data_IF_383489264385
#
_entry.id   IF_383489264385
#
_cell.length_a   1.000
_cell.length_b   1.000
_cell.length_c   1.000
_cell.angle_alpha   90.00
_cell.angle_beta   90.00
_cell.angle_gamma   90.00
#
_symmetry.space_group_name_H-M   'P 1'
#
loop_
_entity.id
_entity.type
_entity.pdbx_description
1 polymer ?
#
# COMPACT_ATOMS: atom_id res chain seq x y z
N UNK A 1 -1.76 -57.44 -2.05
CA UNK A 1 -2.15 -56.62 -3.04
C UNK A 1 -3.51 -55.52 -2.36
N UNK A 2 -4.60 -56.23 -1.58
CA UNK A 2 -5.67 -55.53 -0.97
C UNK A 2 -5.10 -54.75 0.44
N UNK A 3 -4.40 -55.28 0.73
CA UNK A 3 -3.66 -53.76 1.90
C UNK A 3 -3.23 -52.85 1.45
N UNK A 4 -2.32 -53.10 0.13
CA UNK A 4 -1.32 -51.98 -0.10
C UNK A 4 -2.18 -51.15 -0.98
N UNK A 5 -3.54 -51.45 -1.13
CA UNK A 5 -4.82 -50.55 -2.26
C UNK A 5 -5.17 -49.91 -0.93
N UNK A 6 -5.74 -50.45 0.25
CA UNK A 6 -6.15 -49.40 1.47
C UNK A 6 -4.94 -48.80 1.90
N UNK A 7 -3.68 -49.16 2.04
CA UNK A 7 -2.69 -48.08 2.15
C UNK A 7 -2.88 -46.65 1.59
N UNK A 8 -2.92 -47.29 0.38
CA UNK A 8 -2.53 -46.03 -1.13
C UNK A 8 -4.02 -45.12 -0.83
N UNK A 9 -4.98 -45.80 -0.79
CA UNK A 9 -6.43 -44.81 -0.54
C UNK A 9 -6.50 -44.40 0.89
N UNK A 10 -5.58 -44.37 1.39
CA UNK A 10 -5.86 -44.18 3.29
C UNK A 10 -4.70 -42.66 2.77
N UNK A 11 -3.56 -43.24 2.21
CA UNK A 11 -2.81 -41.89 1.74
C UNK A 11 -3.05 -40.92 1.50
N UNK A 12 -3.76 -41.13 0.35
CA UNK A 12 -4.62 -40.31 -0.89
C UNK A 12 -5.74 -39.41 -0.02
N UNK A 13 -6.43 -40.31 0.42
CA UNK A 13 -7.25 -39.26 1.35
C UNK A 13 -6.90 -38.22 2.80
N UNK A 14 -5.85 -38.62 3.29
CA UNK A 14 -4.97 -37.77 4.16
C UNK A 14 -4.35 -36.56 2.78
N UNK A 15 -3.46 -37.14 1.91
CA UNK A 15 -3.27 -35.93 1.09
C UNK A 15 -4.31 -34.91 0.69
N UNK A 16 -5.65 -35.81 0.25
CA UNK A 16 -6.65 -34.90 -0.54
C UNK A 16 -7.31 -33.43 1.19
N UNK A 17 -7.31 -34.47 2.45
CA UNK A 17 -7.49 -33.75 3.58
C UNK A 17 -6.39 -32.78 4.14
N UNK A 18 -5.51 -33.06 3.95
CA UNK A 18 -4.56 -32.01 3.99
C UNK A 18 -4.83 -30.53 3.32
N UNK A 19 -5.03 -31.29 1.67
CA UNK A 19 -4.80 -30.40 0.98
C UNK A 19 -6.31 -28.89 0.81
N UNK A 20 -7.20 -30.05 1.27
CA UNK A 20 -8.72 -28.87 1.57
C UNK A 20 -8.35 -28.66 2.64
N UNK A 21 -7.59 -28.80 3.61
CA UNK A 21 -7.60 -28.07 5.18
C UNK A 21 -6.36 -26.91 4.87
N UNK A 22 -5.74 -26.65 3.98
CA UNK A 22 -4.82 -25.77 3.55
C UNK A 22 -5.63 -24.92 2.50
N UNK A 23 -5.79 -25.34 1.79
CA UNK A 23 -7.27 -24.90 0.92
C UNK A 23 -8.06 -23.90 1.77
N UNK A 24 -9.21 -24.58 2.50
CA UNK A 24 -9.65 -24.15 3.53
C UNK A 24 -9.11 -22.77 4.91
N UNK A 25 -8.14 -22.86 5.07
CA UNK A 25 -6.79 -22.19 5.67
C UNK A 25 -6.38 -20.75 5.42
N UNK A 26 -5.87 -21.32 4.06
CA UNK A 26 -5.79 -20.25 2.94
C UNK A 26 -7.24 -19.11 2.45
N UNK A 27 -8.19 -19.39 2.57
CA UNK A 27 -9.43 -19.05 2.52
C UNK A 27 -9.62 -18.13 3.69
N UNK A 28 -9.94 -18.51 4.70
CA UNK A 28 -9.91 -18.28 5.93
C UNK A 28 -9.04 -16.94 6.05
N UNK A 29 -7.70 -16.99 5.89
CA UNK A 29 -6.72 -15.52 5.66
C UNK A 29 -7.62 -14.31 5.22
N UNK A 30 -8.11 -14.75 3.94
CA UNK A 30 -8.85 -13.80 3.08
C UNK A 30 -10.18 -13.30 3.57
N UNK A 31 -10.22 -13.92 4.66
CA UNK A 31 -11.57 -13.30 5.25
C UNK A 31 -11.17 -12.09 6.12
N UNK A 32 -12.04 -11.11 5.69
CA UNK A 32 -11.80 -9.54 6.37
C UNK A 32 -11.90 -9.85 8.39
N UNK A 33 -12.70 -11.11 8.76
CA UNK A 33 -12.99 -11.13 9.63
C UNK A 33 -14.96 -10.25 10.18
N UNK A 34 -14.65 -10.56 12.02
CA UNK A 34 -15.60 -9.76 12.33
C UNK A 34 -14.79 -8.43 13.04
N UNK A 35 -13.27 -8.77 12.75
CA UNK A 35 -12.26 -7.77 14.09
C UNK A 35 -11.93 -6.32 12.94
N UNK A 36 -12.58 -6.05 11.84
CA UNK A 36 -12.40 -4.46 12.01
C UNK A 36 -13.52 -3.82 12.82
N UNK A 37 -12.52 -3.48 13.78
CA UNK A 37 -13.17 -2.55 14.54
C UNK A 37 -13.71 -1.09 14.12
N UNK A 38 -14.89 -0.97 14.70
CA UNK A 38 -15.61 0.50 14.07
C UNK A 38 -14.76 1.71 14.33
N UNK A 39 -13.73 1.71 13.42
CA UNK A 39 -12.87 3.58 13.47
C UNK A 39 -13.40 4.60 12.71
N UNK A 40 -14.00 5.55 13.60
CA UNK A 40 -13.70 6.60 13.12
C UNK A 40 -13.18 6.86 11.58
N UNK A 41 -14.48 7.77 10.38
CA UNK A 41 -13.04 8.43 9.25
C UNK A 41 -12.16 8.87 9.61
N UNK A 42 -11.39 8.95 8.90
CA UNK A 42 -10.04 9.27 9.06
C UNK A 42 -10.07 10.94 8.85
N UNK A 43 -10.64 11.46 8.49
CA UNK A 43 -11.07 13.11 8.30
C UNK A 43 -11.56 13.68 9.54
N UNK A 44 -11.65 12.44 10.30
CA UNK A 44 -11.93 13.48 11.63
C UNK A 44 -10.90 13.74 12.84
N UNK A 45 -9.51 13.35 12.07
CA UNK A 45 -8.16 13.65 12.33
C UNK A 45 -8.03 14.77 12.12
N UNK A 46 -8.48 15.62 10.38
CA UNK A 46 -7.94 16.66 9.96
C UNK A 46 -7.69 17.70 10.44
N UNK A 47 -6.85 18.22 10.72
CA UNK A 47 -6.37 19.44 11.13
C UNK A 47 -5.79 20.89 9.90
N UNK A 48 -6.92 22.11 10.99
CA UNK A 48 -6.51 23.36 10.22
C UNK A 48 -5.20 24.08 9.75
N UNK A 49 -5.21 23.91 8.71
CA UNK A 49 -3.80 24.20 7.17
C UNK A 49 -3.72 25.54 8.05
N UNK A 50 -2.06 25.58 8.47
CA UNK A 50 -1.39 26.39 9.08
C UNK A 50 -1.14 27.38 7.91
N UNK A 51 -0.57 28.33 7.62
CA UNK A 51 0.38 29.47 6.75
C UNK A 51 1.13 28.53 6.05
N UNK A 52 1.60 28.86 5.15
CA UNK A 52 3.14 28.15 4.88
C UNK A 52 4.26 28.46 4.90
N UNK A 53 5.26 27.91 5.88
CA UNK A 53 6.47 28.62 6.17
C UNK A 53 7.32 28.36 5.32
N UNK A 54 7.69 28.94 4.31
CA UNK A 54 8.03 28.42 2.88
C UNK A 54 9.76 28.78 3.61
N UNK A 55 10.94 28.13 4.03
CA UNK A 55 12.06 28.31 4.09
C UNK A 55 13.29 27.55 2.89
N UNK A 56 13.08 28.09 2.17
CA UNK A 56 14.48 27.46 0.86
C UNK A 56 15.15 27.31 1.45
N UNK A 57 16.21 26.26 1.82
CA UNK A 57 17.78 26.21 2.23
C UNK A 57 18.39 26.69 0.92
N UNK A 58 19.12 27.98 1.31
CA UNK A 58 20.27 28.08 0.22
C UNK A 58 21.04 27.31 0.22
N UNK A 59 21.23 26.69 -0.93
CA UNK A 59 22.85 25.85 -0.92
C UNK A 59 24.18 26.87 -0.86
N UNK A 60 25.14 26.82 0.05
CA UNK A 60 26.01 27.49 0.04
C UNK A 60 26.71 27.36 -1.18
N UNK A 61 26.82 28.89 -1.52
CA UNK A 61 27.29 29.34 -2.89
C UNK A 61 29.20 29.22 -2.94
N UNK A 62 29.69 29.31 -1.99
CA UNK A 62 30.92 29.11 -1.32
C UNK A 62 31.62 27.61 -0.74
N UNK A 63 32.87 27.37 -1.10
CA UNK A 63 33.88 26.15 -0.51
C UNK A 63 34.40 26.91 1.01
N UNK A 64 34.09 26.95 1.78
CA UNK A 64 34.72 27.29 2.84
C UNK A 64 35.57 26.12 3.44
N UNK A 65 37.32 26.05 3.58
CA UNK A 65 37.57 24.70 3.55
C UNK A 65 37.84 24.94 5.30
N UNK A 66 37.34 26.42 6.23
CA UNK A 66 37.48 25.68 7.52
C UNK A 66 36.17 25.10 7.77
N UNK A 67 35.29 24.72 7.04
CA UNK A 67 34.51 24.02 7.71
C UNK A 67 34.61 22.40 7.06
N UNK A 68 35.99 21.94 6.52
CA UNK A 68 36.07 21.24 6.76
C UNK A 68 37.33 20.50 7.53
N UNK A 69 37.29 21.81 8.78
CA UNK A 69 38.14 20.68 9.52
C UNK A 69 37.12 20.87 10.72
N UNK A 70 36.08 22.01 10.64
CA UNK A 70 34.69 21.56 11.70
C UNK A 70 33.71 21.65 11.00
N UNK A 71 32.91 20.26 10.58
CA UNK A 71 31.86 20.25 9.84
C UNK A 71 31.03 20.90 10.39
N UNK A 72 30.06 21.50 9.91
CA UNK A 72 28.65 21.65 10.54
C UNK A 72 27.99 20.61 10.96
N UNK A 73 27.52 20.83 12.13
CA UNK A 73 26.22 19.69 12.42
C UNK A 73 25.37 19.19 11.16
N UNK A 74 24.74 19.91 10.20
CA UNK A 74 23.85 19.62 9.02
C UNK A 74 24.66 18.62 8.21
N UNK A 75 26.57 18.33 8.28
CA UNK A 75 27.19 17.64 7.73
C UNK A 75 27.21 16.63 8.24
N UNK A 76 26.57 16.11 9.66
CA UNK A 76 27.58 14.78 10.55
C UNK A 76 26.32 13.50 9.86
N UNK A 77 26.76 12.65 9.68
CA UNK A 77 25.56 11.44 9.84
C UNK A 77 24.40 11.07 10.50
N UNK A 78 23.20 10.51 10.19
CA UNK A 78 22.53 10.29 11.18
C UNK A 78 22.34 8.15 11.01
N UNK A 79 21.78 7.94 11.68
CA UNK A 79 21.24 6.69 11.79
C UNK A 79 19.94 6.00 12.09
N UNK A 80 19.51 5.18 10.97
CA UNK A 80 18.26 4.65 11.58
C UNK A 80 18.53 3.91 12.99
N UNK A 81 17.45 4.39 13.78
CA UNK A 81 16.95 3.95 15.16
C UNK A 81 16.13 3.34 15.53
N UNK A 82 15.65 1.97 15.53
CA UNK A 82 14.35 1.15 15.75
C UNK A 82 14.14 0.70 17.26
N UNK A 83 13.26 0.99 17.52
CA UNK A 83 12.55 1.15 18.51
C UNK A 83 11.46 -0.30 18.70
N UNK A 84 11.87 -1.29 20.19
CA UNK A 84 11.08 -2.07 19.81
C UNK A 84 9.37 -1.83 20.11
N UNK A 85 8.90 -1.58 19.71
CA UNK A 85 7.37 -0.71 19.59
C UNK A 85 7.36 0.27 20.62
N UNK A 86 6.87 -0.18 21.56
CA UNK A 86 6.64 1.15 22.92
C UNK A 86 7.25 0.84 23.78
N UNK A 87 7.86 -0.43 23.87
CA UNK A 87 8.66 -1.13 25.19
C UNK A 87 9.99 -0.28 25.01
N UNK A 88 9.87 1.46 25.85
CA UNK A 88 10.99 2.46 26.20
C UNK A 88 11.11 2.56 27.34
N UNK A 89 12.40 3.26 27.68
CA UNK A 89 12.96 4.22 28.79
C UNK A 89 13.29 4.87 28.12
N UNK A 90 13.08 6.30 28.64
CA UNK A 90 13.40 7.71 28.21
C UNK A 90 15.08 7.47 28.64
N UNK A 91 15.51 7.24 29.46
CA UNK A 91 16.55 7.29 30.46
C UNK A 91 17.52 6.72 29.34
N UNK A 92 17.59 5.11 29.38
CA UNK A 92 18.31 4.89 28.57
C UNK A 92 18.07 5.46 27.09
N UNK A 93 17.20 5.67 26.45
CA UNK A 93 17.04 5.83 25.23
C UNK A 93 17.94 7.47 25.01
N UNK A 94 18.12 8.47 26.18
CA UNK A 94 18.70 9.35 26.40
C UNK A 94 20.30 9.07 26.70
N UNK A 95 20.91 7.83 27.31
CA UNK A 95 22.29 7.73 27.24
C UNK A 95 22.64 7.52 25.77
N UNK A 96 21.77 6.36 24.98
CA UNK A 96 21.80 6.09 23.83
C UNK A 96 22.42 7.34 22.63
N UNK A 97 21.41 8.17 22.85
CA UNK A 97 21.39 9.66 22.02
C UNK A 97 23.01 10.25 22.46
N UNK A 98 23.18 10.62 23.76
CA UNK A 98 24.41 11.00 24.28
C UNK A 98 25.64 9.88 23.61
N UNK A 99 25.82 8.84 23.55
CA UNK A 99 26.65 8.04 22.95
C UNK A 99 26.86 8.30 21.38
N UNK A 100 25.89 8.64 20.60
CA UNK A 100 25.73 8.55 19.13
C UNK A 100 26.04 10.23 19.11
N UNK A 101 25.70 11.11 19.81
CA UNK A 101 26.48 12.42 19.68
C UNK A 101 27.91 12.60 19.76
N UNK A 102 28.25 12.02 20.83
CA UNK A 102 29.53 11.50 20.88
C UNK A 102 30.66 11.19 20.31
N UNK A 103 30.02 9.94 19.35
CA UNK A 103 30.39 9.36 18.20
C UNK A 103 30.39 10.41 17.01
N UNK A 104 30.08 11.70 17.28
CA UNK A 104 29.59 12.55 15.92
C UNK A 104 28.24 12.45 15.18
N UNK A 105 27.26 11.75 15.48
CA UNK A 105 25.95 11.30 14.76
C UNK A 105 25.08 12.71 14.83
N UNK A 106 24.29 13.04 14.01
CA UNK A 106 23.59 14.80 13.86
C UNK A 106 22.30 14.73 13.89
N UNK A 107 21.90 13.07 13.88
CA UNK A 107 20.95 12.87 14.29
C UNK A 107 20.27 11.21 14.25
N UNK A 108 19.00 11.39 14.30
CA UNK A 108 18.17 9.56 14.28
C UNK A 108 16.98 9.59 13.38
N UNK A 109 16.61 8.40 13.11
CA UNK A 109 15.60 8.04 12.50
C UNK A 109 14.71 7.20 13.46
N UNK A 110 13.76 7.68 13.84
CA UNK A 110 12.77 6.43 15.22
C UNK A 110 12.09 5.71 14.27
N UNK A 111 11.87 4.27 14.07
CA UNK A 111 11.01 3.75 13.68
C UNK A 111 10.63 2.51 15.01
N UNK A 112 9.54 2.58 15.05
CA UNK A 112 9.15 1.98 15.59
C UNK A 112 8.45 0.83 15.20
N UNK A 113 8.29 -0.67 15.81
CA UNK A 113 7.94 -2.14 15.16
C UNK A 113 8.54 -3.05 15.90
N UNK A 114 8.10 -4.06 15.32
CA UNK A 114 7.79 -5.61 16.13
C UNK A 114 8.85 -6.74 14.94
N UNK A 115 9.80 -6.24 14.31
CA UNK A 115 10.48 -6.45 13.62
C UNK A 115 11.82 -7.31 14.30
N UNK A 116 11.90 -8.84 14.59
CA UNK A 116 12.26 -9.89 15.36
C UNK A 116 11.76 -9.88 16.60
N UNK A 117 10.34 -9.25 17.11
CA UNK A 117 10.09 -9.49 18.37
C UNK A 117 8.53 -10.18 18.48
N UNK A 118 7.74 -11.19 17.70
CA UNK A 118 6.71 -11.72 17.49
C UNK A 118 7.07 -12.74 18.31
N UNK A 119 8.03 -13.28 18.29
CA UNK A 119 8.65 -14.56 19.18
C UNK A 119 8.98 -14.40 20.94
N UNK A 120 8.34 -13.21 20.92
CA UNK A 120 8.61 -13.07 22.77
C UNK A 120 7.46 -13.48 23.24
N UNK A 121 7.60 -14.48 23.63
CA UNK A 121 6.08 -15.35 25.07
C UNK A 121 5.55 -14.58 25.92
N UNK A 122 7.05 -13.99 26.44
CA UNK A 122 6.21 -12.96 27.69
C UNK A 122 5.38 -12.23 27.44
N UNK A 123 4.03 -12.35 28.07
CA UNK A 123 2.78 -11.20 28.02
C UNK A 123 3.06 -9.71 28.13
N UNK A 124 3.72 -10.09 29.06
CA UNK A 124 3.90 -8.37 29.72
C UNK A 124 4.47 -7.39 29.11
N UNK A 125 5.69 -8.36 27.95
CA UNK A 125 6.80 -7.83 27.53
C UNK A 125 6.26 -7.17 25.99
N UNK A 126 5.25 -8.18 25.65
CA UNK A 126 3.94 -8.17 24.46
C UNK A 126 3.38 -6.64 24.71
N UNK A 127 2.62 -7.10 25.63
CA UNK A 127 1.83 -5.71 26.02
C UNK A 127 2.82 -4.57 26.03
N UNK A 128 3.82 -3.94 26.41
CA UNK A 128 4.37 -3.14 26.21
C UNK A 128 4.92 -2.74 24.92
N UNK A 129 5.52 -3.57 24.17
CA UNK A 129 6.03 -3.25 22.67
C UNK A 129 4.37 -3.24 21.80
N UNK A 130 3.25 -3.41 22.26
CA UNK A 130 2.48 -3.24 21.65
C UNK A 130 1.65 -1.87 21.81
N UNK A 131 2.05 -0.92 23.13
CA UNK A 131 1.97 0.22 23.67
C UNK A 131 2.26 1.31 22.85
N UNK A 132 2.39 0.90 21.66
CA UNK A 132 3.20 1.94 20.53
C UNK A 132 1.82 2.78 20.49
N UNK A 133 1.69 4.19 19.83
CA UNK A 133 0.60 5.44 19.76
C UNK A 133 -0.08 5.46 20.96
N UNK A 134 0.16 5.11 22.25
CA UNK A 134 -0.22 5.31 23.12
C UNK A 134 0.17 7.29 23.76
N UNK A 135 -0.41 7.51 24.79
CA UNK A 135 0.07 8.38 25.46
C UNK A 135 1.19 8.32 26.45
N UNK A 136 1.40 7.21 26.68
CA UNK A 136 2.35 6.93 27.39
C UNK A 136 4.13 6.88 26.92
N UNK A 137 3.49 6.20 25.07
CA UNK A 137 4.69 6.03 24.29
C UNK A 137 4.79 7.81 23.79
N UNK A 138 3.82 8.71 23.50
CA UNK A 138 3.91 9.99 23.36
C UNK A 138 4.80 10.92 24.30
N UNK A 139 4.06 10.32 25.60
CA UNK A 139 5.43 11.25 26.85
C UNK A 139 6.47 10.66 27.04
N UNK A 140 6.97 9.12 26.39
CA UNK A 140 8.42 9.07 26.42
C UNK A 140 9.15 9.46 25.30
N UNK A 141 8.72 9.59 24.19
CA UNK A 141 9.27 10.03 23.03
C UNK A 141 9.57 11.81 23.33
N UNK A 142 8.61 12.25 23.57
CA UNK A 142 8.71 13.86 24.38
C UNK A 142 10.01 14.29 25.14
N UNK A 143 10.18 13.51 25.93
CA UNK A 143 11.41 13.46 26.70
C UNK A 143 12.70 12.60 26.09
N UNK A 144 12.43 12.15 25.15
CA UNK A 144 13.66 11.61 24.52
C UNK A 144 14.20 12.81 23.94
N UNK A 145 12.76 13.54 22.94
CA UNK A 145 13.01 14.78 21.52
C UNK A 145 13.99 16.12 22.89
N UNK A 146 13.53 15.94 23.80
CA UNK A 146 14.22 16.82 24.94
C UNK A 146 15.55 17.02 25.18
N UNK A 147 15.67 15.11 25.44
CA UNK A 147 17.42 14.77 25.14
C UNK A 147 17.99 15.64 24.18
N UNK A 148 17.19 14.92 22.98
CA UNK A 148 17.94 14.97 21.34
C UNK A 148 18.48 16.74 21.24
N UNK A 149 17.64 17.71 21.91
CA UNK A 149 17.57 19.05 21.65
C UNK A 149 18.68 19.43 22.62
N UNK A 150 18.96 18.83 23.38
CA UNK A 150 19.93 19.33 24.48
C UNK A 150 21.59 18.94 23.99
N UNK A 151 21.45 17.69 23.04
CA UNK A 151 22.60 17.10 22.14
C UNK A 151 22.69 17.90 21.24
N UNK A 152 21.94 18.69 20.49
CA UNK A 152 22.04 19.60 19.43
C UNK A 152 21.75 18.52 18.26
N UNK A 153 20.97 17.87 18.30
CA UNK A 153 20.51 16.13 17.51
C UNK A 153 19.08 16.50 17.23
N UNK A 154 18.72 16.23 15.35
CA UNK A 154 17.70 15.90 14.67
C UNK A 154 17.04 14.78 15.33
N UNK A 155 16.01 14.78 14.84
CA UNK A 155 14.71 13.56 14.95
C UNK A 155 13.91 13.61 14.08
N UNK A 156 14.11 12.12 13.21
CA UNK A 156 12.86 12.14 11.96
C UNK A 156 12.12 11.13 12.78
N UNK A 157 10.77 10.83 12.38
CA UNK A 157 10.24 9.88 12.78
C UNK A 157 9.50 9.25 11.44
N UNK A 158 9.19 7.49 11.54
CA UNK A 158 8.67 7.28 10.25
C UNK A 158 6.95 7.59 10.65
N UNK A 159 6.13 6.89 9.43
CA UNK A 159 4.93 7.37 9.26
C UNK A 159 4.17 6.00 10.04
N UNK A 160 3.92 6.47 11.50
CA UNK A 160 3.50 5.41 12.38
C UNK A 160 4.75 4.56 12.40
N UNK A 161 3.99 2.95 13.00
CA UNK A 161 4.33 1.82 13.27
C UNK A 161 4.55 0.83 11.66
N UNK A 162 5.83 0.65 11.38
CA UNK A 162 5.87 -0.66 10.20
C UNK A 162 5.63 0.68 9.10
N UNK A 163 5.48 -0.20 7.90
CA UNK A 163 5.76 0.24 6.50
C UNK A 163 4.59 -0.13 5.43
N UNK A 164 4.18 0.03 4.35
CA UNK A 164 3.62 1.44 4.46
C UNK A 164 3.11 2.46 4.94
N UNK A 165 2.87 3.40 4.67
CA UNK A 165 2.23 4.77 5.67
C UNK A 165 0.97 3.92 5.64
N UNK A 166 0.87 3.75 7.39
CA UNK A 166 -0.70 3.26 7.79
C UNK A 166 -0.58 3.33 8.84
N UNK A 167 -1.73 2.67 9.57
CA UNK A 167 -2.00 2.28 11.22
C UNK A 167 -3.04 2.11 11.93
N UNK A 168 -3.73 2.11 12.89
CA UNK A 168 -5.32 1.40 13.56
C UNK A 168 -6.16 2.60 13.04
N UNK A 169 -5.79 3.79 12.98
CA UNK A 169 -6.59 5.13 12.40
C UNK A 169 -7.64 4.72 10.91
N UNK A 170 -6.77 4.15 10.21
CA UNK A 170 -6.99 4.18 8.64
C UNK A 170 -8.26 2.80 8.67
N UNK A 171 -9.51 3.02 8.50
CA UNK A 171 -10.76 1.96 8.63
C UNK A 171 -10.15 1.30 6.66
N UNK A 172 -10.63 0.47 6.64
CA UNK A 172 -10.55 -0.48 5.62
C UNK A 172 -11.35 0.01 4.23
N UNK A 173 -12.32 1.18 4.23
CA UNK A 173 -12.39 2.15 3.07
C UNK A 173 -11.60 3.60 2.88
N UNK A 174 -10.80 4.12 4.12
CA UNK A 174 -10.02 5.19 3.93
C UNK A 174 -8.32 4.79 3.61
N UNK A 175 -8.19 3.15 3.53
CA UNK A 175 -7.19 2.75 2.68
C UNK A 175 -7.06 2.48 1.23
N UNK A 176 -5.70 1.79 0.89
CA UNK A 176 -6.08 1.46 -1.19
C UNK A 176 -6.77 1.05 -1.53
N UNK A 177 -6.99 1.71 -2.85
CA UNK A 177 -7.88 0.85 -3.46
C UNK A 177 -7.07 0.11 -4.60
N UNK A 178 -7.91 -1.20 -4.56
CA UNK A 178 -7.74 -2.00 -5.84
C UNK A 178 -8.60 -2.04 -7.05
N UNK A 179 -8.32 -1.96 -8.47
CA UNK A 179 -9.06 -2.64 -9.65
C UNK A 179 -9.42 -3.79 -9.95
N UNK A 180 -10.52 -4.36 -9.59
CA UNK A 180 -10.52 -5.56 -9.81
C UNK A 180 -11.91 -5.86 -10.99
N UNK A 181 -11.63 -7.25 -11.18
CA UNK A 181 -12.75 -8.03 -12.81
C UNK A 181 -13.43 -8.69 -12.12
N UNK A 182 -14.23 -9.43 -12.58
CA UNK A 182 -15.17 -10.33 -12.65
C UNK A 182 -15.75 -10.40 -14.13
N UNK A 183 -15.65 -11.84 -14.84
CA UNK A 183 -16.38 -12.01 -16.28
C UNK A 183 -17.32 -13.10 -16.64
N UNK A 184 -17.99 -13.14 -17.70
CA UNK A 184 -18.63 -13.71 -17.66
C UNK A 184 -19.04 -14.62 -19.36
N UNK A 185 -18.81 -15.61 -19.86
CA UNK A 185 -19.15 -15.72 -21.93
C UNK A 185 -20.52 -15.84 -21.53
N UNK A 186 -20.45 -15.63 -22.96
CA UNK A 186 -22.35 -15.09 -23.17
C UNK A 186 -22.70 -15.17 -24.29
N UNK A 187 -23.53 -15.94 -24.70
CA UNK A 187 -23.53 -16.23 -26.24
C UNK A 187 -25.10 -14.87 -26.52
N UNK A 188 -24.70 -14.67 -27.88
CA UNK A 188 -25.68 -13.17 -28.16
C UNK A 188 -26.83 -13.56 -29.46
N UNK A 189 -27.79 -13.02 -29.52
CA UNK A 189 -28.84 -13.04 -30.45
C UNK A 189 -30.05 -13.16 -30.10
N UNK A 190 -29.85 -12.60 -28.43
CA UNK A 190 -31.01 -12.36 -28.00
C UNK A 190 -30.72 -11.37 -26.48
N UNK A 191 -31.97 -10.99 -25.65
CA UNK A 191 -31.68 -10.09 -24.87
C UNK A 191 -31.14 -11.12 -23.63
N UNK A 192 -29.76 -10.20 -22.76
CA UNK A 192 -29.28 -11.03 -21.84
C UNK A 192 -29.78 -10.50 -21.18
N UNK A 193 -30.61 -11.36 -19.64
CA UNK A 193 -30.44 -10.47 -18.76
C UNK A 193 -29.44 -11.26 -17.91
N UNK A 194 -28.57 -10.89 -16.57
CA UNK A 194 -27.89 -11.80 -15.94
C UNK A 194 -27.09 -10.51 -14.65
N UNK A 195 -27.26 -10.89 -13.30
CA UNK A 195 -26.21 -10.64 -12.43
C UNK A 195 -25.06 -10.51 -12.65
N UNK A 196 -24.19 -8.89 -12.59
CA UNK A 196 -23.02 -8.80 -12.89
C UNK A 196 -21.80 -9.90 -12.03
N UNK A 197 -20.93 -10.44 -12.69
CA UNK A 197 -20.18 -10.84 -12.02
C UNK A 197 -18.93 -10.41 -11.21
N UNK A 198 -19.17 -10.96 -9.82
CA UNK A 198 -18.42 -10.99 -8.90
C UNK A 198 -17.10 -11.61 -8.74
N UNK A 199 -15.88 -10.27 -8.17
CA UNK A 199 -14.85 -10.82 -8.06
C UNK A 199 -14.07 -12.04 -7.10
N UNK A 200 -13.23 -12.69 -7.85
CA UNK A 200 -12.85 -13.77 -7.01
C UNK A 200 -11.31 -13.48 -6.12
N UNK A 201 -10.99 -14.27 -5.37
CA UNK A 201 -9.65 -14.28 -4.72
C UNK A 201 -8.73 -14.83 -6.37
N UNK A 202 -7.88 -14.00 -6.68
CA UNK A 202 -6.56 -14.50 -7.68
C UNK A 202 -5.60 -15.05 -7.13
N UNK A 203 -4.40 -15.19 -8.34
CA UNK A 203 -3.14 -15.53 -7.90
C UNK A 203 -2.60 -14.29 -6.71
N UNK A 204 -2.79 -12.81 -6.68
CA UNK A 204 -1.88 -12.15 -6.08
C UNK A 204 -2.68 -12.94 -4.49
N UNK A 205 -3.72 -13.22 -4.32
CA UNK A 205 -4.14 -12.82 -2.74
C UNK A 205 -4.16 -14.50 -2.55
N UNK A 206 -3.89 -15.69 -2.90
CA UNK A 206 -3.89 -17.01 -2.57
C UNK A 206 -2.42 -17.03 -2.35
N UNK A 207 -1.12 -16.26 -3.06
CA UNK A 207 -0.26 -16.23 -2.53
C UNK A 207 0.79 -15.11 -1.37
N UNK A 208 -0.40 -14.24 -0.96
CA UNK A 208 0.36 -13.23 -0.15
C UNK A 208 -0.90 -14.34 1.08
N UNK A 209 -1.82 -14.74 1.04
CA UNK A 209 -2.32 -15.94 2.25
C UNK A 209 -1.95 -16.57 2.50
N UNK A 210 -0.84 -17.26 1.44
CA UNK A 210 -0.04 -18.60 1.64
C UNK A 210 1.09 -17.92 2.53
N UNK A 211 2.00 -16.92 2.14
CA UNK A 211 2.56 -16.21 2.48
C UNK A 211 2.30 -15.61 4.28
N UNK A 212 1.38 -15.65 4.51
CA UNK A 212 0.57 -15.12 5.95
C UNK A 212 1.44 -16.20 6.89
N UNK A 213 0.81 -17.88 6.35
CA UNK A 213 1.34 -18.98 7.24
C UNK A 213 3.20 -19.33 7.66
N UNK A 214 3.83 -18.40 6.55
CA UNK A 214 5.07 -18.36 7.02
C UNK A 214 5.96 -17.33 7.33
N UNK A 215 5.51 -16.41 7.68
CA UNK A 215 5.84 -14.89 8.12
C UNK A 215 5.40 -14.90 9.38
N UNK A 216 3.86 -15.30 9.68
CA UNK A 216 2.93 -14.63 11.29
C UNK A 216 2.26 -13.81 11.28
N UNK A 217 2.45 -12.86 10.25
CA UNK A 217 1.37 -11.55 10.42
C UNK A 217 0.44 -11.80 8.95
N UNK A 218 -0.41 -10.40 8.93
CA UNK A 218 -1.40 -10.56 8.24
C UNK A 218 -0.88 -9.24 7.13
N UNK A 219 -1.23 -10.09 5.80
CA UNK A 219 -0.54 -9.79 4.83
C UNK A 219 -1.75 -8.84 3.95
N UNK A 220 -3.02 -9.76 3.43
CA UNK A 220 -3.93 -8.89 2.98
C UNK A 220 -5.53 -9.59 3.21
N UNK A 221 -6.45 -8.89 2.70
CA UNK A 221 -7.40 -8.78 3.00
C UNK A 221 -8.44 -9.14 1.68
N UNK A 222 -9.39 -10.04 1.72
CA UNK A 222 -9.95 -10.13 0.41
C UNK A 222 -11.67 -9.32 0.37
N UNK A 223 -11.69 -8.10 0.65
CA UNK A 223 -12.68 -7.10 0.92
C UNK A 223 -13.80 -7.06 -0.12
N UNK A 224 -14.31 -8.01 -1.08
CA UNK A 224 -15.51 -7.91 -2.28
C UNK A 224 -16.79 -7.32 -1.73
N UNK A 225 -17.13 -7.22 -0.27
CA UNK A 225 -18.73 -6.71 0.08
C UNK A 225 -18.37 -5.20 -0.13
N UNK A 226 -17.79 -4.56 0.14
CA UNK A 226 -16.63 -2.97 0.18
C UNK A 226 -16.93 -2.70 -1.40
N UNK A 227 -17.08 -3.15 -2.51
CA UNK A 227 -17.04 -3.54 -3.67
C UNK A 227 -17.75 -2.45 -4.39
N UNK A 228 -17.18 -1.26 -5.52
CA UNK A 228 -17.58 -0.38 -6.38
C UNK A 228 -18.07 -0.21 -7.36
N UNK A 229 -18.87 -0.38 -8.29
CA UNK A 229 -19.23 -0.76 -10.13
C UNK A 229 -18.48 0.14 -10.48
N UNK A 230 -17.31 0.14 -11.09
CA UNK A 230 -16.72 1.04 -12.35
C UNK A 230 -16.84 1.04 -13.67
N UNK A 231 -17.33 0.06 -14.16
CA UNK A 231 -17.62 -0.40 -15.66
C UNK A 231 -17.73 -1.68 -16.26
N UNK A 232 -18.82 -1.66 -17.03
CA UNK A 232 -19.09 -3.09 -17.66
C UNK A 232 -18.79 -2.65 -19.35
N UNK A 233 -18.29 -4.11 -19.50
CA UNK A 233 -17.18 -3.71 -20.78
C UNK A 233 -17.78 -5.38 -21.68
N UNK A 234 -18.53 -5.61 -22.90
CA UNK A 234 -18.25 -6.71 -23.33
C UNK A 234 -17.71 -6.36 -24.93
N UNK A 235 -16.66 -7.46 -25.56
CA UNK A 235 -16.28 -7.43 -26.55
C UNK A 235 -16.46 -8.91 -26.87
N UNK A 236 -16.58 -9.57 -28.35
CA UNK A 236 -16.63 -10.32 -28.81
C UNK A 236 -15.42 -11.51 -29.22
N UNK A 237 -15.33 -12.54 -28.30
CA UNK A 237 -14.46 -13.59 -28.23
C UNK A 237 -13.71 -13.77 -29.14
N UNK A 238 -12.24 -13.67 -29.57
CA UNK A 238 -11.67 -14.51 -30.77
C UNK A 238 -10.95 -15.42 -30.72
N UNK A 239 -10.47 -15.91 -29.36
CA UNK A 239 -9.55 -16.97 -28.81
C UNK A 239 -9.39 -16.81 -27.25
N UNK A 240 -8.43 -17.71 -27.05
CA UNK A 240 -7.79 -18.28 -25.96
C UNK A 240 -9.05 -18.68 -24.67
N UNK A 241 -8.36 -19.61 -23.22
CA UNK A 241 -9.37 -19.70 -22.44
C UNK A 241 -8.57 -19.53 -21.27
N UNK A 242 -9.48 -19.74 -20.08
CA UNK A 242 -9.32 -19.74 -18.85
C UNK A 242 -8.69 -21.21 -18.39
N UNK A 243 -7.68 -21.04 -17.91
CA UNK A 243 -7.14 -21.99 -16.75
C UNK A 243 -7.76 -22.30 -15.78
N UNK A 244 -7.92 -23.56 -15.68
CA UNK A 244 -8.17 -24.32 -14.17
C UNK A 244 -7.78 -24.26 -12.92
N UNK A 245 -6.63 -23.99 -13.16
CA UNK A 245 -5.62 -23.73 -12.36
C UNK A 245 -5.55 -21.90 -11.83
N UNK A 246 -6.03 -21.45 -10.32
CA UNK A 246 -6.44 -20.19 -9.94
C UNK A 246 -4.81 -19.65 -9.60
N UNK A 247 -3.70 -20.40 -9.64
CA UNK A 247 -2.39 -19.86 -9.84
C UNK A 247 -1.92 -19.61 -11.15
N UNK A 248 -2.42 -20.12 -12.23
CA UNK A 248 -2.18 -19.51 -13.80
C UNK A 248 -2.07 -18.00 -14.16
N UNK A 249 -1.04 -17.18 -13.64
CA UNK A 249 -1.27 -16.29 -14.58
C UNK A 249 -0.91 -15.83 -15.61
N UNK A 250 -1.31 -16.80 -16.33
CA UNK A 250 -0.34 -17.34 -17.29
C UNK A 250 -1.38 -17.02 -18.97
N UNK A 251 -2.75 -17.28 -18.92
CA UNK A 251 -3.80 -17.48 -19.51
C UNK A 251 -4.10 -16.11 -19.84
N UNK A 252 -4.71 -15.92 -21.49
CA UNK A 252 -5.25 -14.64 -21.85
C UNK A 252 -6.48 -14.96 -23.07
N UNK A 253 -7.34 -14.39 -23.09
CA UNK A 253 -8.75 -14.03 -23.47
C UNK A 253 -8.58 -12.93 -24.75
N UNK A 254 -8.56 -13.43 -25.64
CA UNK A 254 -8.26 -12.35 -26.89
C UNK A 254 -9.75 -11.86 -27.43
N UNK A 255 -9.79 -10.80 -27.35
CA UNK A 255 -11.44 -10.14 -28.05
C UNK A 255 -10.98 -8.94 -29.43
N UNK A 256 -12.12 -9.15 -29.69
CA UNK A 256 -12.30 -7.99 -30.84
C UNK A 256 -12.35 -6.37 -30.50
N UNK A 257 -11.25 -6.20 -31.15
CA UNK A 257 -11.44 -4.54 -30.05
C UNK A 257 -12.48 -3.50 -31.47
N UNK A 258 -13.28 -3.99 -32.50
CA UNK A 258 -14.17 -2.93 -33.41
C UNK A 258 -15.42 -3.62 -32.81
N UNK A 259 -15.92 -5.01 -32.03
CA UNK A 259 -16.27 -5.07 -31.02
C UNK A 259 -16.84 -4.25 -29.73
N UNK A 260 -15.65 -3.81 -28.72
CA UNK A 260 -16.03 -3.54 -27.96
C UNK A 260 -17.35 -2.28 -27.34
N UNK A 261 -17.80 -2.64 -26.60
CA UNK A 261 -19.75 -1.71 -26.03
C UNK A 261 -18.84 -1.53 -24.63
N UNK A 262 -19.08 -0.52 -23.93
CA UNK A 262 -19.56 -0.01 -22.79
C UNK A 262 -21.01 -0.45 -22.32
N UNK A 263 -21.41 -1.25 -21.36
CA UNK A 263 -22.48 -1.52 -20.91
C UNK A 263 -22.93 -1.07 -19.71
N UNK A 264 -21.74 0.12 -18.84
CA UNK A 264 -22.62 0.49 -17.22
C UNK A 264 -23.60 1.20 -17.03
N UNK A 265 -23.66 1.60 -18.36
CA UNK A 265 -25.50 2.36 -18.27
C UNK A 265 -26.88 1.76 -18.21
N UNK A 266 -26.15 0.12 -18.45
CA UNK A 266 -27.47 -0.72 -18.77
C UNK A 266 -27.50 -1.58 -17.45
N UNK A 267 -26.92 -1.37 -16.91
CA UNK A 267 -26.85 -2.24 -15.71
C UNK A 267 -28.06 -1.34 -14.31
N UNK A 268 -29.17 -2.10 -13.67
CA UNK A 268 -29.50 -1.68 -12.75
C UNK A 268 -29.85 -2.67 -11.57
N UNK A 269 -29.68 -2.10 -10.73
CA UNK A 269 -29.50 -3.05 -9.11
C UNK A 269 -28.62 -4.12 -9.27
N UNK A 270 -27.61 -4.17 -9.98
CA UNK A 270 -26.40 -5.33 -10.21
C UNK A 270 -26.86 -6.04 -11.13
N UNK A 271 -28.34 -6.01 -11.76
CA UNK A 271 -28.32 -6.51 -13.56
C UNK A 271 -27.74 -5.99 -14.68
N UNK A 272 -27.28 -6.81 -15.20
CA UNK A 272 -27.64 -5.79 -16.80
C UNK A 272 -28.27 -6.90 -17.41
N UNK A 273 -29.12 -6.08 -18.22
CA UNK A 273 -30.11 -6.39 -19.88
C UNK A 273 -29.36 -5.42 -20.67
N UNK A 274 -29.51 -6.34 -21.75
CA UNK A 274 -28.47 -5.68 -23.27
C UNK A 274 -29.01 -7.00 -24.21
N UNK A 275 -29.14 -6.29 -25.46
CA UNK A 275 -29.57 -6.64 -26.31
C UNK A 275 -28.45 -7.03 -27.07
N UNK A 276 -28.14 -8.18 -26.55
CA UNK A 276 -26.85 -8.48 -27.19
C UNK A 276 -26.65 -9.05 -28.73
N UNK A 277 -25.74 -8.75 -29.80
CA UNK A 277 -25.78 -8.93 -31.43
C UNK A 277 -24.99 -10.47 -31.13
N UNK A 278 -25.48 -11.11 -32.54
CA UNK A 278 -25.12 -12.54 -32.31
C UNK A 278 -23.49 -12.58 -32.51
N UNK A 279 -23.12 -13.71 -31.74
CA UNK A 279 -21.99 -13.82 -31.37
C UNK A 279 -21.46 -14.38 -30.17
N UNK A 280 -20.31 -14.63 -29.47
CA UNK A 280 -19.92 -15.36 -28.67
C UNK A 280 -19.41 -14.09 -27.79
N UNK A 281 -19.82 -13.29 -26.75
CA UNK A 281 -19.43 -12.52 -25.95
C UNK A 281 -18.65 -12.91 -24.68
N UNK A 282 -17.70 -12.02 -24.33
CA UNK A 282 -17.02 -11.81 -22.88
C UNK A 282 -17.99 -10.78 -22.23
N UNK A 283 -18.50 -10.69 -21.31
CA UNK A 283 -19.18 -9.29 -20.52
C UNK A 283 -18.14 -9.25 -18.94
N UNK A 284 -17.34 -8.44 -19.08
CA UNK A 284 -16.63 -7.97 -17.91
C UNK A 284 -16.77 -6.86 -17.04
N UNK A 285 -17.02 -7.49 -15.67
CA UNK A 285 -17.61 -5.85 -14.78
C UNK A 285 -16.37 -6.04 -14.05
N UNK A 286 -15.75 -4.34 -13.83
CA UNK A 286 -14.72 -4.00 -13.27
C UNK A 286 -15.59 -3.02 -12.09
N UNK A 287 -14.64 -3.36 -10.76
CA UNK A 287 -14.66 -3.14 -9.56
C UNK A 287 -13.63 -2.36 -8.75
N UNK A 288 -14.01 -1.08 -8.09
CA UNK A 288 -12.96 -0.68 -7.35
C UNK A 288 -13.26 -1.17 -5.98
N UNK A 289 -12.05 -1.95 -5.35
CA UNK A 289 -11.99 -2.32 -3.86
C UNK A 289 -11.13 -2.17 -2.79
N UNK A 290 -11.55 -2.09 -1.67
CA UNK A 290 -10.10 -1.83 -0.78
C UNK A 290 -8.94 -2.78 -0.58
N UNK A 291 -7.85 -2.42 -0.71
CA UNK A 291 -7.14 -3.19 -0.87
C UNK A 291 -6.88 -4.53 0.09
N UNK A 292 -7.60 -4.16 1.23
CA UNK A 292 -7.34 -4.60 2.81
C UNK A 292 -5.90 -4.70 2.97
N UNK A 293 -5.33 -4.44 3.04
CA UNK A 293 -3.56 -3.92 3.10
C UNK A 293 -3.39 -3.52 4.23
N UNK A 294 -2.68 -4.35 5.50
CA UNK A 294 -2.39 -4.17 6.91
C UNK A 294 -0.82 -3.34 6.45
N UNK A 295 -0.38 -2.63 6.90
CA UNK A 295 1.36 -2.24 7.52
C UNK A 295 1.63 -3.11 7.66
N UNK A 296 3.54 -3.82 7.43
CA UNK A 296 4.42 -4.36 7.76
C UNK A 296 5.16 -4.57 8.94
N UNK A 297 4.90 -5.54 9.76
CA UNK A 297 5.81 -4.98 11.26
C UNK A 297 5.33 -4.17 11.84
N UNK A 298 4.28 -3.97 12.22
CA UNK A 298 2.89 -3.13 13.32
C UNK A 298 3.41 -3.33 14.72
N UNK A 299 4.13 -2.53 15.71
CA UNK A 299 4.11 -2.88 17.07
C UNK A 299 2.66 -2.78 17.28
N UNK A 300 1.21 -2.97 17.11
CA UNK A 300 0.47 -2.71 17.24
C UNK A 300 -0.72 -3.78 17.78
N UNK A 301 -1.65 -4.27 18.63
CA UNK A 301 -2.87 -5.60 18.58
C UNK A 301 -3.63 -5.11 17.24
N UNK A 302 -3.37 -4.30 17.03
CA UNK A 302 -4.60 -3.40 15.61
C UNK A 302 -3.88 -3.31 14.78
N UNK A 303 -3.43 -3.15 13.35
CA UNK A 303 -2.47 -2.67 12.66
C UNK A 303 -3.06 -1.68 11.79
N UNK A 304 -4.62 -2.26 11.86
CA UNK A 304 -5.38 -0.93 10.60
C UNK A 304 -4.34 -1.58 9.45
N UNK A 305 -4.78 -0.63 8.57
CA UNK A 305 -4.87 -0.63 6.66
C UNK A 305 -3.85 0.50 6.75
N UNK A 306 -2.94 0.33 5.19
CA UNK A 306 -2.41 1.09 4.62
C UNK A 306 -2.83 2.50 4.14
N UNK A 307 -2.99 3.68 4.19
CA UNK A 307 -3.78 4.54 4.06
C UNK A 307 -3.72 4.68 2.35
N UNK A 308 -4.82 5.66 1.76
CA UNK A 308 -4.66 5.84 0.20
C UNK A 308 -3.79 6.91 0.11
N UNK A 309 -2.68 6.18 -0.76
CA UNK A 309 -1.63 7.25 -0.95
C UNK A 309 -1.91 7.69 -2.40
N UNK A 310 -2.98 8.07 -2.85
CA UNK A 310 -3.87 8.60 -3.62
C UNK A 310 -4.57 9.87 -3.69
N UNK A 311 -4.86 9.67 -2.42
CA UNK A 311 -5.96 10.39 -1.93
C UNK A 311 -5.39 11.77 -1.03
N UNK A 312 -4.80 12.92 -1.41
CA UNK A 312 -4.59 13.43 -0.38
C UNK A 312 -5.11 14.01 0.81
N UNK A 313 -6.33 13.91 1.27
CA UNK A 313 -6.91 14.43 1.62
C UNK A 313 -6.51 12.94 2.81
N UNK A 314 -6.79 12.14 2.85
CA UNK A 314 -6.64 10.93 3.62
C UNK A 314 -4.93 10.97 4.27
N UNK A 315 -4.32 11.36 3.16
CA UNK A 315 -2.98 11.75 3.54
C UNK A 315 -3.04 12.93 4.40
N UNK A 316 -3.25 13.68 4.53
CA UNK A 316 -3.18 14.96 5.54
C UNK A 316 -3.64 14.34 6.51
N UNK A 317 -4.95 14.12 6.91
CA UNK A 317 -5.80 13.37 8.06
C UNK A 317 -4.70 12.28 8.68
N UNK A 318 -4.21 11.77 8.00
CA UNK A 318 -3.40 10.49 8.09
C UNK A 318 -2.08 11.34 9.56
N UNK A 319 -1.43 12.09 8.56
CA UNK A 319 -0.09 13.07 9.37
C UNK A 319 -0.64 14.19 10.62
N UNK A 320 -2.17 14.57 10.54
CA UNK A 320 -2.71 15.21 11.66
C UNK A 320 -2.95 14.15 12.80
N UNK A 321 -2.98 13.00 12.44
CA UNK A 321 -3.13 11.70 13.41
C UNK A 321 -1.62 11.23 13.99
N UNK A 322 -0.72 10.99 13.07
CA UNK A 322 0.56 10.46 13.34
C UNK A 322 1.28 11.87 14.10
N UNK A 323 1.47 13.04 14.01
CA UNK A 323 1.78 14.44 14.28
C UNK A 323 1.44 15.10 14.55
N UNK A 324 0.31 15.35 14.56
CA UNK A 324 -0.47 16.58 14.86
C UNK A 324 -0.70 16.86 16.32
N UNK A 325 -1.73 17.72 17.05
CA UNK A 325 -1.61 18.24 18.14
C UNK A 325 -1.93 17.30 19.15
N UNK A 326 -2.74 16.45 18.71
CA UNK A 326 -3.03 15.09 19.87
C UNK A 326 -2.04 14.78 20.31
N UNK A 327 -0.80 14.74 19.90
CA UNK A 327 0.57 13.72 20.05
C UNK A 327 1.32 14.88 20.87
N UNK A 328 1.10 15.81 21.00
CA UNK A 328 1.96 17.26 21.77
C UNK A 328 3.72 17.27 21.48
N UNK A 329 3.29 16.71 20.04
CA UNK A 329 4.85 16.74 19.59
C UNK A 329 4.93 18.25 18.71
N UNK A 330 3.90 19.10 18.39
CA UNK A 330 4.14 20.32 18.17
C UNK A 330 5.19 21.28 18.46
N UNK A 331 5.58 21.09 20.05
CA UNK A 331 6.67 21.74 20.46
C UNK A 331 7.60 21.97 20.70
N UNK A 332 7.95 20.42 19.87
CA UNK A 332 9.18 20.01 19.02
C UNK A 332 9.82 20.33 17.43
N UNK A 333 8.57 20.91 16.79
CA UNK A 333 8.34 20.71 15.52
C UNK A 333 9.79 22.37 15.11
N UNK A 334 10.38 21.95 14.04
CA UNK A 334 11.69 21.94 13.59
C UNK A 334 13.10 21.90 14.64
N UNK A 335 12.47 21.53 15.91
CA UNK A 335 13.70 21.23 17.01
C UNK A 335 13.38 20.50 17.90
N UNK A 336 14.15 19.79 18.35
CA UNK A 336 14.64 18.37 17.31
C UNK A 336 13.93 17.97 16.57
N UNK A 337 13.06 18.00 16.27
CA UNK A 337 11.74 17.06 15.53
C UNK A 337 11.59 18.17 14.24
N UNK A 338 13.00 17.26 13.34
CA UNK A 338 12.66 18.09 11.64
C UNK A 338 12.15 17.61 10.78
N UNK A 339 11.54 16.28 10.35
CA UNK A 339 10.83 16.20 9.23
C UNK A 339 10.42 14.60 10.20
N UNK A 340 9.53 13.98 8.90
CA UNK A 340 9.67 12.40 8.69
C UNK A 340 10.24 11.68 7.92
N UNK A 341 10.28 10.12 7.69
CA UNK A 341 10.45 9.52 7.02
C UNK A 341 9.60 8.84 6.34
N UNK A 342 9.74 8.87 4.60
CA UNK A 342 8.81 7.47 4.13
C UNK A 342 9.56 6.72 3.76
N UNK A 343 9.63 5.54 4.11
CA UNK A 343 10.12 4.10 3.54
C UNK A 343 9.74 3.70 2.36
N UNK A 344 10.18 2.83 1.71
CA UNK A 344 10.02 1.82 0.21
C UNK A 344 8.45 1.69 0.19
N UNK A 345 7.84 1.86 -1.30
CA UNK A 345 6.59 1.55 -1.27
C UNK A 345 6.37 -0.20 -1.83
N UNK A 346 5.97 -0.87 -0.83
CA UNK A 346 5.65 -2.21 -0.90
C UNK A 346 4.60 -2.97 -0.74
N UNK A 347 3.84 -2.27 -1.95
CA UNK A 347 2.03 -2.73 -1.66
C UNK A 347 1.89 -3.77 -2.10
N UNK A 348 1.08 -4.61 -1.85
CA UNK A 348 0.48 -6.10 -2.08
C UNK A 348 -0.80 -6.57 -2.62
N UNK A 349 -1.00 -5.44 -3.36
CA UNK A 349 -2.45 -5.29 -4.26
C UNK A 349 -2.13 -5.67 -5.89
N UNK A 350 -3.65 -6.00 -6.36
CA UNK A 350 -2.82 -6.67 -7.64
C UNK A 350 -2.93 -5.41 -8.56
N UNK A 351 -3.89 -3.89 -8.68
CA UNK A 351 -3.59 -3.18 -9.57
C UNK A 351 -4.22 -2.15 -8.89
N UNK A 352 -3.40 -1.49 -8.58
CA UNK A 352 -3.39 0.00 -7.89
C UNK A 352 -4.62 0.67 -8.63
N UNK A 353 -5.55 1.15 -7.72
CA UNK A 353 -6.25 2.54 -8.37
C UNK A 353 -6.72 3.18 -7.43
N UNK A 354 -6.78 4.53 -7.85
CA UNK A 354 -7.74 5.71 -7.45
C UNK A 354 -8.95 5.59 -7.63
N UNK A 355 -10.03 5.70 -6.08
CA UNK A 355 -11.47 5.93 -6.31
C UNK A 355 -12.11 6.85 -7.08
N UNK A 356 -11.16 7.60 -7.94
CA UNK A 356 -11.53 8.78 -9.01
C UNK A 356 -10.98 8.40 -10.68
N UNK A 357 -10.15 7.14 -10.58
CA UNK A 357 -9.53 6.87 -11.37
C UNK A 357 -9.82 7.53 -13.08
N UNK A 358 -11.44 6.97 -13.25
CA UNK A 358 -11.62 7.40 -14.43
C UNK A 358 -11.40 8.55 -14.79
N UNK A 359 -12.17 9.76 -14.13
CA UNK A 359 -11.67 10.82 -14.10
C UNK A 359 -10.62 11.46 -14.48
N UNK A 360 -9.41 11.24 -13.42
CA UNK A 360 -8.04 11.64 -13.45
C UNK A 360 -7.01 10.63 -14.78
N UNK A 361 -8.03 9.37 -14.87
CA UNK A 361 -7.24 9.11 -16.45
C UNK A 361 -7.41 9.83 -17.87
N UNK A 362 -9.31 10.09 -17.72
CA UNK A 362 -9.38 11.06 -18.87
C UNK A 362 -8.90 12.31 -18.83
N UNK A 363 -8.75 13.27 -18.13
CA UNK A 363 -8.20 14.27 -17.88
C UNK A 363 -6.98 14.30 -18.44
N UNK A 364 -5.94 13.46 -18.08
CA UNK A 364 -4.66 13.66 -18.19
C UNK A 364 -3.90 12.79 -19.41
N UNK A 365 -4.88 11.81 -19.73
CA UNK A 365 -4.69 10.75 -21.01
C UNK A 365 -4.99 11.53 -22.51
N UNK A 366 -6.62 11.82 -22.07
CA UNK A 366 -7.43 12.69 -23.15
C UNK A 366 -7.82 11.68 -23.90
N UNK A 367 -8.36 10.80 -22.96
CA UNK A 367 -9.57 9.56 -23.82
C UNK A 367 -10.23 9.06 -22.32
N UNK A 368 -11.48 8.48 -22.99
CA UNK A 368 -12.06 7.88 -22.31
C UNK A 368 -11.46 6.23 -21.22
N UNK A 369 -11.28 5.85 -19.84
CA UNK A 369 -10.42 4.47 -20.16
C UNK A 369 -11.54 3.69 -19.90
N UNK A 370 -12.98 3.57 -20.16
CA UNK A 370 -13.61 2.58 -19.76
C UNK A 370 -13.74 1.43 -20.90
N UNK A 371 -14.08 1.92 -22.21
CA UNK A 371 -13.26 1.27 -23.20
C UNK A 371 -12.37 0.01 -23.29
N UNK A 372 -11.22 0.59 -23.04
CA UNK A 372 -9.85 0.25 -22.69
C UNK A 372 -9.47 -0.61 -21.70
N UNK A 373 -10.54 -0.31 -20.36
CA UNK A 373 -10.37 -1.53 -18.92
C UNK A 373 -9.73 -2.71 -19.40
N UNK A 374 -10.21 -3.95 -20.80
CA UNK A 374 -9.81 -4.51 -20.27
C UNK A 374 -8.54 -4.88 -20.60
N UNK A 375 -7.84 -4.14 -21.46
CA UNK A 375 -6.39 -3.82 -21.58
C UNK A 375 -5.38 -3.75 -20.29
N UNK A 376 -5.94 -3.35 -19.06
CA UNK A 376 -5.21 -2.68 -18.19
C UNK A 376 -4.69 -3.78 -16.62
N UNK A 377 -6.03 -5.11 -16.98
CA UNK A 377 -5.55 -5.92 -16.38
C UNK A 377 -4.41 -7.50 -16.72
N UNK A 378 -3.52 -7.08 -15.45
CA UNK A 378 -2.66 -8.31 -15.10
C UNK A 378 -2.45 -8.44 -13.82
N UNK A 379 -2.48 -9.29 -13.60
CA UNK A 379 -2.49 -10.44 -11.87
C UNK A 379 -1.57 -9.61 -11.59
N UNK A 380 -1.27 -9.83 -10.18
CA UNK A 380 -0.29 -9.09 -9.36
C UNK A 380 0.86 -7.85 -10.05
N UNK A 381 0.14 -7.20 -10.81
CA UNK A 381 0.92 -6.13 -11.69
C UNK A 381 2.06 -5.71 -10.41
N UNK A 382 1.13 -4.43 -9.36
CA UNK A 382 1.13 -3.52 -8.47
C UNK A 382 1.71 -4.46 -7.00
N UNK A 383 1.98 -5.79 -6.87
CA UNK A 383 2.37 -6.20 -5.72
C UNK A 383 4.02 -5.99 -5.90
N UNK A 384 4.54 -5.88 -4.90
CA UNK A 384 5.92 -5.73 -4.81
C UNK A 384 6.47 -6.96 -4.44
N UNK A 385 5.96 -7.63 -3.77
CA UNK A 385 6.88 -8.96 -3.08
C UNK A 385 6.84 -9.97 -4.16
N UNK A 386 5.65 -10.03 -5.42
CA UNK A 386 5.56 -11.04 -6.16
C UNK A 386 6.33 -10.41 -7.49
N UNK A 387 6.08 -8.91 -8.12
CA UNK A 387 7.04 -8.45 -9.10
C UNK A 387 8.55 -8.28 -8.87
N UNK A 388 8.86 -8.02 -8.03
CA UNK A 388 10.67 -7.03 -7.29
C UNK A 388 10.99 -8.25 -6.62
N UNK A 389 10.39 -9.07 -5.43
CA UNK A 389 10.81 -10.15 -5.11
C UNK A 389 11.37 -11.20 -5.47
N UNK A 390 9.68 -11.88 -5.63
CA UNK A 390 9.34 -12.62 -6.58
C UNK A 390 9.90 -12.95 -8.08
N UNK A 391 10.18 -11.87 -8.77
CA UNK A 391 10.53 -11.38 -10.05
C UNK A 391 9.96 -12.47 -10.80
N UNK A 392 8.29 -12.59 -10.66
CA UNK A 392 7.12 -13.35 -11.38
C UNK A 392 6.60 -12.22 -11.92
N UNK A 393 6.25 -12.24 -13.14
CA UNK A 393 5.32 -11.29 -14.26
C UNK A 393 4.38 -12.25 -15.11
N UNK A 394 2.85 -12.30 -14.75
CA UNK A 394 1.92 -12.55 -15.49
C UNK A 394 1.51 -11.69 -16.29
N UNK A 395 0.95 -12.56 -17.54
CA UNK A 395 0.30 -12.13 -18.88
C UNK A 395 -0.97 -11.32 -18.72
N UNK A 396 -0.93 -10.28 -19.73
CA UNK A 396 -2.51 -9.78 -19.49
C UNK A 396 -3.64 -10.87 -19.44
N UNK A 397 -4.50 -10.40 -18.95
CA UNK A 397 -5.74 -10.77 -18.69
C UNK A 397 -6.44 -11.08 -19.99
N UNK A 398 -6.21 -10.10 -20.44
CA UNK A 398 -7.35 -9.85 -22.37
C UNK A 398 -6.29 -9.27 -23.14
N UNK A 399 -6.24 -9.48 -24.48
CA UNK A 399 -5.29 -9.27 -25.61
C UNK A 399 -6.38 -8.62 -26.46
N UNK A 400 -6.76 -7.42 -27.19
CA UNK A 400 -7.39 -6.69 -27.85
C UNK A 400 -6.41 -6.08 -29.19
N UNK A 401 -5.14 -5.77 -29.18
CA UNK A 401 -4.77 -5.15 -30.13
C UNK A 401 -3.62 -4.65 -30.16
N UNK A 402 -2.83 -4.10 -30.44
CA UNK A 402 -1.44 -3.54 -30.04
C UNK A 402 -1.03 -2.62 -29.86
N UNK A 403 -2.41 -1.94 -29.90
CA UNK A 403 -2.18 -0.44 -28.75
C UNK A 403 -2.86 -0.63 -26.97
N UNK A 404 -2.78 -2.11 -26.47
CA UNK A 404 -3.41 -2.94 -25.22
C UNK A 404 -2.10 -2.69 -24.47
N UNK A 405 -0.56 -2.38 -24.86
CA UNK A 405 0.78 -1.78 -24.21
C UNK A 405 0.42 -0.58 -24.08
N UNK A 406 0.25 0.54 -24.78
CA UNK A 406 0.09 1.57 -24.66
C UNK A 406 -1.22 2.43 -23.47
N UNK A 407 -2.21 1.41 -23.56
CA UNK A 407 -3.33 1.77 -22.59
C UNK A 407 -2.61 1.28 -21.51
N UNK A 408 -1.95 0.29 -21.07
CA UNK A 408 -1.53 0.11 -19.83
C UNK A 408 -0.57 1.09 -19.14
N UNK A 409 0.71 1.77 -19.97
CA UNK A 409 1.03 2.67 -19.70
C UNK A 409 0.71 3.81 -19.43
N UNK A 410 -0.21 3.95 -20.48
CA UNK A 410 -0.59 5.52 -19.74
C UNK A 410 -1.60 5.45 -18.59
N UNK A 411 -2.66 3.79 -18.81
CA UNK A 411 -2.82 3.76 -16.95
C UNK A 411 -1.82 3.92 -15.93
N UNK A 412 -0.63 3.36 -16.11
CA UNK A 412 0.74 3.21 -15.37
C UNK A 412 0.94 4.84 -14.71
N UNK A 413 1.34 5.23 -16.32
CA UNK A 413 1.74 7.00 -15.95
C UNK A 413 0.70 7.92 -15.26
N UNK A 414 -0.47 7.33 -15.20
CA UNK A 414 -1.67 8.31 -14.64
C UNK A 414 -1.64 8.28 -12.86
N UNK A 415 -1.34 7.00 -12.49
CA UNK A 415 -0.94 6.14 -11.44
C UNK A 415 0.44 6.56 -10.48
N UNK A 416 1.79 6.93 -11.28
CA UNK A 416 2.60 7.63 -11.54
C UNK A 416 2.52 9.10 -11.09
N UNK A 417 1.57 9.62 -11.77
CA UNK A 417 1.12 11.39 -11.76
C UNK A 417 0.54 11.37 -10.00
N UNK A 418 -0.70 10.91 -9.98
CA UNK A 418 -1.23 10.66 -8.87
C UNK A 418 -0.58 10.47 -7.55
N UNK A 419 0.29 9.82 -7.18
CA UNK A 419 1.86 9.24 -6.42
C UNK A 419 2.30 10.53 -6.20
N UNK A 420 2.95 10.73 -7.31
CA UNK A 420 3.99 12.09 -7.29
C UNK A 420 2.90 13.30 -6.50
N UNK A 421 1.86 13.54 -7.04
CA UNK A 421 1.14 15.05 -6.66
C UNK A 421 0.16 14.59 -5.09
N UNK A 422 -0.17 13.23 -5.15
CA UNK A 422 -1.06 13.29 -4.02
C UNK A 422 -0.31 12.98 -2.19
N UNK A 423 0.60 11.92 -2.99
CA UNK A 423 1.43 11.61 -1.81
C UNK A 423 2.83 12.34 -1.56
N UNK A 424 3.53 12.41 -2.64
CA UNK A 424 5.21 12.83 -2.54
C UNK A 424 4.84 14.05 -2.10
N UNK A 425 4.45 14.70 -3.14
CA UNK A 425 4.07 16.73 -2.63
C UNK A 425 3.27 17.32 -1.70
N UNK A 426 2.36 16.22 -1.59
CA UNK A 426 1.54 16.28 -0.41
C UNK A 426 2.04 16.43 1.09
N UNK A 427 2.62 15.04 1.09
CA UNK A 427 3.54 14.68 2.12
C UNK A 427 4.82 16.42 2.40
N UNK A 428 5.68 16.71 1.45
CA UNK A 428 6.22 17.95 1.87
C UNK A 428 5.37 19.31 1.68
N UNK A 429 4.73 19.34 1.40
CA UNK A 429 3.83 20.24 1.18
C UNK A 429 3.05 20.15 3.01
N UNK A 430 2.75 19.28 3.33
CA UNK A 430 1.85 19.11 4.82
C UNK A 430 3.66 19.25 5.83
N UNK A 431 4.52 18.83 5.57
CA UNK A 431 5.48 18.98 6.46
C UNK A 431 5.94 20.73 6.51
N UNK A 432 5.86 21.22 4.69
CA UNK A 432 6.84 23.09 5.29
C UNK A 432 5.41 23.46 5.74
N UNK A 433 4.18 23.49 6.38
CA UNK A 433 3.25 24.26 6.39
C UNK A 433 3.65 24.09 8.38
N UNK A 434 4.15 23.00 8.51
CA UNK A 434 4.60 22.83 9.87
C UNK A 434 6.00 22.54 10.60
N UNK A 435 6.90 23.40 9.51
CA UNK A 435 8.40 23.81 9.73
C UNK A 435 9.38 22.35 9.98
N UNK A 436 8.68 21.42 9.13
CA UNK A 436 9.65 19.81 9.44
C UNK A 436 9.65 19.71 7.81
N UNK A 437 9.97 18.24 7.05
CA UNK A 437 10.52 18.01 5.81
C UNK A 437 10.29 16.48 5.62
N UNK A 438 9.67 16.42 4.68
CA UNK A 438 9.78 15.23 4.02
C UNK A 438 10.86 14.19 3.79
N UNK A 439 11.04 13.83 4.10
CA UNK A 439 12.47 12.65 3.54
C UNK A 439 11.78 11.66 3.56
N UNK A 440 11.96 10.46 2.15
CA UNK A 440 10.86 9.44 1.60
C UNK A 440 12.27 8.85 0.25
N UNK A 441 11.76 7.52 0.65
CA UNK A 441 12.37 6.54 -0.62
C UNK A 441 10.90 6.25 -1.25
N UNK A 442 10.73 7.56 -2.06
CA UNK A 442 9.63 7.24 -3.19
C UNK A 442 9.68 6.31 -4.38
N UNK A 443 10.47 5.32 -4.20
CA UNK A 443 10.22 4.24 -5.04
C UNK A 443 9.60 2.61 -4.57
N UNK A 444 9.52 1.30 -5.25
CA UNK A 444 9.10 0.09 -4.95
C UNK A 444 7.74 -0.03 -5.80
N UNK A 445 7.42 1.12 -6.00
CA UNK A 445 5.87 1.05 -7.36
C UNK A 445 6.93 1.43 -8.39
N UNK A 446 6.33 0.90 -9.78
CA UNK A 446 6.60 1.21 -10.80
C UNK A 446 5.60 3.11 -11.46
N UNK A 447 6.73 3.97 -11.17
CA UNK A 447 6.31 4.82 -11.55
C UNK A 447 7.73 6.09 -11.62
N UNK A 448 7.58 7.30 -12.39
CA UNK A 448 8.60 8.38 -12.34
C UNK A 448 9.38 8.21 -10.98
N UNK A 449 10.60 7.29 -11.18
CA UNK A 449 11.25 7.87 -9.61
C UNK A 449 12.24 8.52 -9.59
N UNK A 450 12.56 9.37 -10.41
CA UNK A 450 13.11 10.81 -10.47
C UNK A 450 12.26 12.09 -10.14
N UNK A 451 11.03 11.83 -10.26
CA UNK A 451 10.33 12.95 -10.40
C UNK A 451 9.93 12.76 -8.92
N UNK A 452 9.27 11.76 -8.96
CA UNK A 452 8.65 11.01 -7.40
C UNK A 452 9.87 11.51 -6.12
N UNK A 453 11.56 10.80 -6.07
CA UNK A 453 12.07 11.33 -5.54
C UNK A 453 12.64 13.01 -5.05
N UNK A 454 12.54 13.97 -6.66
CA UNK A 454 12.82 15.11 -6.49
C UNK A 454 11.58 15.94 -5.59
N UNK A 455 10.41 15.29 -5.66
CA UNK A 455 9.34 15.67 -4.49
C UNK A 455 9.27 15.72 -2.86
N UNK A 456 10.50 15.09 -2.55
CA UNK A 456 11.22 14.91 -1.54
C UNK A 456 11.53 16.48 -0.98
N UNK A 457 11.97 16.74 0.15
CA UNK A 457 12.93 17.85 0.72
C UNK A 457 14.11 16.97 1.29
N UNK A 458 14.05 15.80 1.08
CA UNK A 458 15.54 15.03 1.14
C UNK A 458 14.94 13.73 0.53
N UNK A 459 15.40 13.61 -0.62
CA UNK A 459 14.83 12.21 -1.64
C UNK A 459 16.50 11.26 -0.89
N UNK A 460 15.82 9.96 -0.29
CA UNK A 460 16.82 8.93 0.11
C UNK A 460 16.26 7.60 -0.90
N UNK A 461 17.64 6.96 -0.74
CA UNK A 461 17.61 6.07 -1.71
C UNK A 461 18.44 4.60 -0.93
N UNK A 462 18.54 3.46 -1.24
CA UNK A 462 19.15 2.03 -0.50
C UNK A 462 19.95 1.87 -1.04
N UNK A 463 21.33 1.30 -0.31
CA UNK A 463 22.56 0.12 -0.70
C UNK A 463 22.54 -0.73 0.05
N UNK A 464 21.90 -2.08 -0.60
CA UNK A 464 22.33 -3.29 0.41
C UNK A 464 23.80 -3.57 0.11
N UNK A 465 24.74 -3.41 -0.41
CA UNK A 465 26.09 -4.02 -1.23
C UNK A 465 27.43 -3.84 -0.15
#
# INVERSE_FOLDING_TARGET
MRILLYVLSAVIALLLALVAWLFFDIRSNLDPGESVAAVAPIESYAEVSPEPVTTARALPDDLDLTRLAEPPPTARPWTRWWWPGGDIKPELACEQLAQLAEKGFGGVEIQAFNAGLTGIEDAATQARINSFDSDRWYKALGEVMDCAERLGMVVYLNHLSGWPAGGPQVSMRDGLWTMRYAEQRVSGGSEIRMPLPVPQPGVNDYLMALAEQFIGMELVTFAVDERELVAVVAARVTGGERSGNPLDATDTIHLDPDSVVVLTGQVVEGELAWQAPPGDWMVIASWLMPSGEPPTLVAAEQPGFIIDHLDTGKLRAHYDYAYGTRTGLDKHYGKPFEGFFNDSLEFKLDRLAATDIMEAFAQRRGYELAPHIPAIFVDAKDNFFIRDVGRTRSAPTYRLDENDERVRHDYQLTLSDLIIERFAQGSSAWAAERNLRSRGQTYGFEMDTIRALGANDIPETEHLW
#
